data_IF_566578213008
#
_entry.id   IF_566578213008
#
_cell.length_a   1.000
_cell.length_b   1.000
_cell.length_c   1.000
_cell.angle_alpha   90.00
_cell.angle_beta   90.00
_cell.angle_gamma   90.00
#
_symmetry.space_group_name_H-M   'P 1'
#
loop_
_entity.id
_entity.type
_entity.pdbx_description
1 polymer ?
#
# COMPACT_ATOMS: atom_id res chain seq x y z
N UNK A 1 -49.71 20.85 7.68
CA UNK A 1 -49.03 20.17 6.43
C UNK A 1 -47.57 20.01 7.19
N UNK A 2 -47.10 20.30 8.31
CA UNK A 2 -46.50 19.79 9.36
C UNK A 2 -46.14 18.43 9.94
N UNK A 3 -46.89 18.15 10.34
CA UNK A 3 -46.80 16.66 11.05
C UNK A 3 -46.65 15.54 10.14
N UNK A 4 -46.74 15.96 8.88
CA UNK A 4 -46.67 14.39 7.99
C UNK A 4 -45.24 14.33 7.23
N UNK A 5 -44.27 15.62 7.52
CA UNK A 5 -42.94 16.03 7.18
C UNK A 5 -42.36 14.94 8.29
N UNK A 6 -42.44 15.26 9.61
CA UNK A 6 -41.61 15.17 10.72
C UNK A 6 -41.77 13.47 10.82
N UNK A 7 -43.24 12.83 10.66
CA UNK A 7 -43.56 11.55 10.34
C UNK A 7 -42.70 10.31 9.06
N UNK A 8 -42.41 10.77 8.25
CA UNK A 8 -42.08 10.78 7.02
C UNK A 8 -40.02 10.75 7.33
N UNK A 9 -40.07 11.87 8.22
CA UNK A 9 -38.07 11.55 7.90
C UNK A 9 -38.02 10.60 9.88
N UNK A 10 -38.43 10.55 10.31
CA UNK A 10 -38.84 9.57 11.69
C UNK A 10 -38.81 8.43 10.73
N UNK A 11 -39.45 7.90 10.12
CA UNK A 11 -39.50 7.19 9.03
C UNK A 11 -38.39 6.20 8.55
N UNK A 12 -37.84 7.29 7.71
CA UNK A 12 -36.50 6.82 7.26
C UNK A 12 -35.27 6.58 7.89
N UNK A 13 -35.32 7.29 8.68
CA UNK A 13 -34.37 6.88 9.75
C UNK A 13 -34.67 5.52 10.60
N UNK A 14 -35.01 4.92 10.92
CA UNK A 14 -35.53 3.56 11.06
C UNK A 14 -35.44 2.85 9.99
N UNK A 15 -35.71 3.49 8.77
CA UNK A 15 -35.57 2.07 7.95
C UNK A 15 -33.85 1.54 7.32
N UNK A 16 -32.99 2.82 7.20
CA UNK A 16 -31.86 2.99 7.20
C UNK A 16 -30.90 2.07 8.09
N UNK A 17 -31.05 2.33 9.40
CA UNK A 17 -31.02 1.53 10.53
C UNK A 17 -30.50 -0.24 10.59
N UNK A 18 -32.11 -0.31 9.61
CA UNK A 18 -32.52 -1.79 9.80
C UNK A 18 -31.52 -2.87 8.52
N UNK A 19 -31.02 -2.14 7.48
CA UNK A 19 -30.32 -2.37 6.58
C UNK A 19 -28.62 -3.02 6.87
N UNK A 20 -28.26 -1.63 7.44
CA UNK A 20 -27.11 -1.13 7.72
C UNK A 20 -26.59 -2.15 8.82
N UNK A 21 -26.14 -2.91 8.51
CA UNK A 21 -25.24 -3.80 9.71
C UNK A 21 -23.98 -2.94 10.42
N UNK A 22 -24.00 -2.36 11.23
CA UNK A 22 -23.22 -1.22 12.23
C UNK A 22 -21.54 -2.43 12.25
N UNK A 23 -21.71 -3.62 12.64
CA UNK A 23 -20.92 -4.19 13.36
C UNK A 23 -19.98 -4.51 12.17
N UNK A 24 -20.35 -4.11 10.35
CA UNK A 24 -19.38 -4.43 9.42
C UNK A 24 -18.57 -3.29 8.91
N UNK A 25 -18.31 -2.72 9.42
CA UNK A 25 -17.79 -1.10 9.34
C UNK A 25 -16.23 -1.89 8.42
N UNK A 26 -16.34 -2.49 7.55
CA UNK A 26 -15.14 -2.51 6.91
C UNK A 26 -14.26 -1.28 6.19
N UNK A 27 -12.90 -1.36 7.24
CA UNK A 27 -11.78 -0.77 7.36
C UNK A 27 -11.18 -1.22 6.60
N UNK A 28 -10.86 -0.03 5.58
CA UNK A 28 -10.08 -0.23 4.71
C UNK A 28 -8.80 -0.46 4.89
N UNK A 29 -8.10 -1.59 3.99
CA UNK A 29 -7.37 -2.05 4.18
C UNK A 29 -5.88 -1.28 4.54
N UNK A 30 -5.00 -1.51 4.83
CA UNK A 30 -3.87 -0.13 5.11
C UNK A 30 -2.80 -0.52 3.89
N UNK A 31 -3.28 -0.64 2.76
CA UNK A 31 -2.41 -1.10 1.46
C UNK A 31 -1.16 -0.13 1.31
N UNK A 32 -1.72 1.29 1.06
CA UNK A 32 -0.70 2.32 1.60
C UNK A 32 0.40 2.24 2.30
N UNK A 33 0.64 1.61 3.32
CA UNK A 33 1.70 1.34 4.82
C UNK A 33 2.52 0.40 4.06
N UNK A 34 1.80 -0.44 3.58
CA UNK A 34 2.52 -1.94 3.03
C UNK A 34 3.64 -0.99 1.90
N UNK A 35 2.75 -0.75 0.41
CA UNK A 35 3.94 -0.34 -0.67
C UNK A 35 4.64 1.13 -0.17
N UNK A 36 4.13 2.19 1.01
CA UNK A 36 5.42 2.81 1.16
C UNK A 36 6.35 2.48 1.86
N UNK A 37 6.36 1.75 3.17
CA UNK A 37 7.41 0.51 3.35
C UNK A 37 7.95 -0.01 2.89
N UNK A 38 7.76 -0.77 1.63
CA UNK A 38 8.19 -1.53 0.62
C UNK A 38 9.23 -0.29 -0.68
N UNK A 39 8.56 0.62 -1.08
CA UNK A 39 9.42 1.70 -1.70
C UNK A 39 10.70 2.11 -0.70
N UNK A 40 10.24 2.50 0.40
CA UNK A 40 11.23 3.28 1.29
C UNK A 40 12.79 2.01 1.72
N UNK A 41 11.95 0.99 2.18
CA UNK A 41 13.17 -0.20 2.26
C UNK A 41 13.66 -0.13 0.91
N UNK A 42 13.28 -0.42 -0.26
CA UNK A 42 13.89 -0.70 -1.44
C UNK A 42 14.61 0.46 -2.06
N UNK A 43 14.12 1.81 -1.72
CA UNK A 43 15.19 2.53 -2.16
C UNK A 43 16.37 2.39 -1.50
N UNK A 44 16.38 2.23 0.09
CA UNK A 44 17.60 2.52 1.10
C UNK A 44 18.63 1.08 0.10
N UNK A 45 18.13 0.19 0.39
CA UNK A 45 18.57 -0.78 -0.11
C UNK A 45 19.30 -1.17 -1.18
N UNK A 46 18.43 -0.41 -2.49
CA UNK A 46 18.76 0.03 -3.90
C UNK A 46 20.06 1.14 -4.34
N UNK A 47 19.91 2.23 -3.51
CA UNK A 47 21.13 3.12 -2.96
C UNK A 47 22.36 2.39 -2.72
N UNK A 48 22.44 1.56 -1.25
CA UNK A 48 23.45 1.27 -0.66
C UNK A 48 24.20 -0.06 -2.12
N UNK A 49 23.44 -0.53 -2.19
CA UNK A 49 23.73 -1.98 -3.17
C UNK A 49 24.58 -1.29 -4.24
N UNK A 50 23.53 -0.26 -5.13
CA UNK A 50 24.49 0.33 -6.43
C UNK A 50 25.38 1.27 -5.94
N UNK A 51 25.33 2.09 -4.78
CA UNK A 51 27.08 2.71 -4.54
C UNK A 51 28.11 1.64 -4.44
N UNK A 52 27.84 0.39 -3.28
CA UNK A 52 28.56 -0.32 -2.87
C UNK A 52 29.90 -1.03 -4.62
N UNK A 53 28.57 -1.42 -5.71
CA UNK A 53 28.64 -2.20 -6.72
C UNK A 53 29.81 -0.67 -7.90
N UNK A 54 29.28 0.27 -7.65
CA UNK A 54 30.04 1.59 -8.38
C UNK A 54 31.22 1.87 -7.87
N UNK A 55 31.16 1.65 -6.33
CA UNK A 55 32.46 2.20 -5.46
C UNK A 55 33.58 0.69 -5.38
N UNK A 56 33.46 -0.69 -6.27
CA UNK A 56 34.23 -1.60 -6.58
C UNK A 56 34.66 -1.61 -7.18
N UNK A 57 35.95 -2.18 -7.39
CA UNK A 57 36.88 -2.16 -8.38
C UNK A 57 36.68 -2.87 -9.59
N UNK A 58 35.63 -3.30 -9.77
CA UNK A 58 34.17 -3.86 -10.77
C UNK A 58 34.08 -3.06 -11.66
N UNK A 59 33.42 -1.80 -10.71
CA UNK A 59 32.73 -0.33 -11.05
C UNK A 59 33.26 0.52 -11.99
N UNK A 60 34.73 0.19 -11.95
CA UNK A 60 35.71 1.42 -12.73
C UNK A 60 35.96 0.84 -14.23
N UNK A 61 35.58 0.12 -14.86
CA UNK A 61 34.78 -0.15 -16.28
C UNK A 61 33.20 0.87 -16.98
N UNK A 62 32.93 1.06 -15.59
CA UNK A 62 31.31 1.72 -16.01
C UNK A 62 31.66 2.88 -16.56
N UNK A 63 31.33 3.12 -18.34
CA UNK A 63 31.08 4.48 -18.85
C UNK A 63 30.22 5.39 -18.04
N UNK A 64 29.11 5.05 -17.43
CA UNK A 64 28.26 5.68 -17.05
C UNK A 64 27.63 5.50 -15.59
N UNK A 65 28.07 5.71 -14.54
CA UNK A 65 28.12 5.32 -13.31
C UNK A 65 26.80 6.09 -12.24
N UNK A 66 26.44 6.90 -13.02
CA UNK A 66 25.32 7.79 -12.61
C UNK A 66 23.92 6.95 -13.43
N UNK A 67 24.11 6.43 -14.22
CA UNK A 67 23.21 5.82 -14.87
C UNK A 67 22.70 3.54 -14.52
N UNK A 68 23.42 3.56 -13.80
CA UNK A 68 23.60 2.39 -13.06
C UNK A 68 23.02 2.23 -11.48
N UNK A 69 23.27 3.38 -11.45
CA UNK A 69 22.98 3.84 -9.58
C UNK A 69 21.68 3.96 -9.60
N UNK A 70 21.02 4.79 -10.78
CA UNK A 70 19.80 5.30 -10.69
C UNK A 70 18.93 3.94 -11.19
N UNK A 71 19.27 3.47 -12.59
CA UNK A 71 18.04 2.35 -12.85
C UNK A 71 18.54 1.12 -11.99
N UNK A 72 19.46 0.46 -11.21
CA UNK A 72 19.23 -0.25 -9.96
C UNK A 72 18.38 -0.14 -9.15
N UNK A 73 18.72 1.24 -8.55
CA UNK A 73 17.71 1.95 -7.82
C UNK A 73 16.59 1.60 -7.60
N UNK A 74 16.44 2.07 -8.93
CA UNK A 74 14.68 2.29 -9.40
C UNK A 74 14.52 0.51 -9.48
N UNK A 75 15.14 -0.09 -10.07
CA UNK A 75 14.77 -1.86 -9.87
C UNK A 75 14.54 -2.47 -9.21
N UNK A 76 15.21 -2.42 -7.82
CA UNK A 76 15.47 -3.09 -6.35
C UNK A 76 13.80 -2.35 -5.37
N UNK A 77 14.00 -0.92 -5.88
CA UNK A 77 12.50 -0.21 -5.20
C UNK A 77 11.37 -0.81 -6.33
N UNK A 78 11.03 -1.24 -7.45
CA UNK A 78 10.24 -1.92 -7.88
C UNK A 78 9.75 -2.71 -7.16
N UNK A 79 10.74 -4.05 -7.05
CA UNK A 79 10.61 -5.18 -6.85
C UNK A 79 10.36 -4.72 -5.56
N UNK A 80 11.13 -4.70 -4.32
CA UNK A 80 10.57 -4.63 -2.99
C UNK A 80 9.34 -3.88 -2.71
N UNK A 81 8.79 -2.66 -3.40
CA UNK A 81 7.27 -2.35 -3.43
C UNK A 81 6.40 -2.84 -3.79
N UNK A 82 7.05 -3.82 -4.99
CA UNK A 82 5.81 -5.12 -5.18
C UNK A 82 5.41 -6.38 -4.69
N UNK A 83 6.41 -6.81 -3.42
CA UNK A 83 6.71 -7.81 -2.59
C UNK A 83 5.82 -7.53 -1.94
N UNK A 84 6.47 -6.29 -1.03
CA UNK A 84 5.33 -5.46 0.00
C UNK A 84 3.69 -5.70 -0.46
N UNK A 85 3.46 -5.02 -1.57
CA UNK A 85 2.40 -5.07 -2.10
C UNK A 85 1.35 -6.77 -1.57
N UNK A 86 2.28 -7.52 -2.64
CA UNK A 86 1.90 -8.79 -2.44
C UNK A 86 1.94 -9.20 -1.21
N UNK A 87 2.60 -9.37 -0.36
CA UNK A 87 2.49 -9.26 1.30
C UNK A 87 1.17 -8.66 1.57
N UNK A 88 1.26 -7.40 1.60
CA UNK A 88 -0.42 -6.79 1.78
C UNK A 88 -1.50 -7.80 1.16
N UNK A 89 -1.79 -8.11 0.28
CA UNK A 89 -2.55 -8.91 -0.56
C UNK A 89 -3.01 -10.32 0.41
N UNK A 90 -1.87 -10.73 0.82
CA UNK A 90 -1.78 -12.09 1.43
C UNK A 90 -2.52 -11.82 3.27
N UNK A 91 -1.95 -11.01 3.35
CA UNK A 91 -2.21 -10.56 4.86
C UNK A 91 -3.70 -9.99 4.87
N UNK A 92 -4.43 -9.30 3.68
CA UNK A 92 -5.88 -9.26 3.85
C UNK A 92 -6.60 -10.52 4.00
N UNK A 93 -6.27 -11.07 2.73
CA UNK A 93 -6.80 -12.52 2.41
C UNK A 93 -6.76 -13.18 4.00
N UNK A 94 -5.85 -13.33 4.60
CA UNK A 94 -6.05 -13.67 6.50
C UNK A 94 -6.80 -13.51 7.10
N UNK A 95 -6.76 -11.74 7.43
CA UNK A 95 -7.86 -11.48 7.96
C UNK A 95 -9.16 -11.88 7.51
N UNK A 96 -9.57 -11.77 6.36
CA UNK A 96 -11.33 -12.40 5.86
C UNK A 96 -11.12 -13.81 6.37
N UNK A 97 -10.45 -15.12 6.47
CA UNK A 97 -10.40 -16.53 6.98
C UNK A 97 -10.55 -16.75 7.81
N UNK A 98 -10.19 -15.83 9.23
CA UNK A 98 -9.85 -15.89 10.50
C UNK A 98 -11.17 -15.44 11.19
N UNK A 99 -12.17 -14.88 10.69
CA UNK A 99 -13.69 -14.85 11.24
C UNK A 99 -14.63 -15.33 10.68
#
# INVERSE_FOLDING_TARGET
MSETQAQRESSDDVEVRDVIDPATVRRAPRYKAFFMTGALVGLVLGLLLSLYLVGSPSGSGLMKPGVYITVLTAFVTMVTTLLAGLFAVIADRRSLRGR
#
